data_IF_811979173925
#
_entry.id   IF_811979173925
#
_cell.length_a   1.000
_cell.length_b   1.000
_cell.length_c   1.000
_cell.angle_alpha   90.00
_cell.angle_beta   90.00
_cell.angle_gamma   90.00
#
_symmetry.space_group_name_H-M   'P 1'
#
loop_
_entity.id
_entity.type
_entity.pdbx_description
1 polymer ?
#
# COMPACT_ATOMS: atom_id res chain seq x y z
N UNK A 1 -19.62 1.95 -1.65
CA UNK A 1 -20.01 2.31 -2.91
C UNK A 1 -20.15 1.00 -3.49
N UNK A 2 -20.55 0.92 -4.76
CA UNK A 2 -20.54 -0.79 -5.79
C UNK A 2 -20.59 0.57 -7.68
N UNK A 3 -20.19 -0.53 -8.21
CA UNK A 3 -19.90 -0.03 -9.81
C UNK A 3 -19.73 1.42 -10.11
N UNK A 4 -18.23 2.30 -9.36
CA UNK A 4 -18.10 3.12 -9.64
C UNK A 4 -17.05 3.39 -10.84
N UNK A 5 -17.25 4.42 -11.60
CA UNK A 5 -16.77 4.21 -12.99
C UNK A 5 -15.68 5.50 -12.23
N UNK A 6 -14.27 4.74 -13.00
CA UNK A 6 -13.10 5.80 -12.91
C UNK A 6 -13.31 7.29 -12.43
N UNK A 7 -13.73 7.96 -13.41
CA UNK A 7 -14.24 9.66 -13.29
C UNK A 7 -14.83 9.93 -11.81
N UNK A 8 -15.88 8.99 -11.43
CA UNK A 8 -16.27 8.92 -10.19
C UNK A 8 -15.61 8.53 -8.69
N UNK A 9 -15.13 8.23 -8.92
CA UNK A 9 -13.85 7.37 -8.01
C UNK A 9 -13.63 8.39 -7.01
N UNK A 10 -12.32 9.68 -7.30
CA UNK A 10 -12.35 10.45 -6.41
C UNK A 10 -13.33 10.99 -5.36
N UNK A 11 -14.55 10.92 -5.58
CA UNK A 11 -15.84 11.43 -4.96
C UNK A 11 -15.99 10.51 -3.41
N UNK A 12 -15.13 8.81 -3.72
CA UNK A 12 -15.63 7.55 -2.71
C UNK A 12 -13.99 7.35 -2.44
N UNK A 13 -12.86 8.15 -2.56
CA UNK A 13 -11.62 8.50 -1.52
C UNK A 13 -11.70 9.08 -0.89
N UNK A 14 -11.76 8.66 0.65
CA UNK A 14 -11.09 9.76 1.52
C UNK A 14 -9.63 9.72 1.68
N UNK A 15 -8.87 9.53 1.44
CA UNK A 15 -7.49 9.87 1.37
C UNK A 15 -6.72 8.65 1.27
N UNK A 16 -5.17 9.20 1.59
CA UNK A 16 -4.19 8.76 1.23
C UNK A 16 -3.63 8.12 2.16
N UNK A 17 -2.84 6.95 2.65
CA UNK A 17 -1.66 7.16 3.43
C UNK A 17 -0.73 5.54 2.90
N UNK A 18 0.55 6.24 3.85
CA UNK A 18 1.78 5.15 3.58
C UNK A 18 0.96 3.55 4.35
N UNK A 19 1.92 2.71 3.24
CA UNK A 19 1.40 0.83 4.22
C UNK A 19 2.61 0.75 4.05
N UNK A 20 2.86 -0.42 4.71
CA UNK A 20 3.56 -2.24 4.18
C UNK A 20 2.70 -3.09 3.77
N UNK A 21 3.00 -4.06 3.36
CA UNK A 21 2.64 -5.35 2.65
C UNK A 21 3.43 -6.22 3.08
N UNK A 22 3.78 -7.02 4.38
CA UNK A 22 4.49 -7.82 4.58
C UNK A 22 4.12 -8.94 4.16
N UNK A 23 4.68 -9.93 4.08
CA UNK A 23 4.29 -11.46 3.51
C UNK A 23 5.41 -12.32 4.22
N UNK A 24 4.72 -13.47 4.53
CA UNK A 24 5.17 -14.41 4.43
C UNK A 24 5.62 -15.73 3.30
N UNK A 25 7.00 -15.64 2.66
CA UNK A 25 8.15 -16.13 1.63
C UNK A 25 6.93 -17.52 1.30
N UNK A 26 7.31 -18.28 2.50
CA UNK A 26 7.20 -19.69 2.97
C UNK A 26 5.69 -20.17 2.42
N UNK A 27 5.05 -19.75 3.10
CA UNK A 27 3.55 -19.44 2.62
C UNK A 27 3.37 -19.48 1.24
N UNK A 28 3.85 -18.28 0.80
CA UNK A 28 3.06 -17.13 -0.35
C UNK A 28 3.90 -18.64 -1.68
N UNK A 29 5.32 -19.16 -1.52
CA UNK A 29 5.45 -19.88 -2.53
C UNK A 29 4.77 -21.52 -2.62
N UNK A 30 4.17 -21.83 -1.24
CA UNK A 30 3.20 -23.00 -1.13
C UNK A 30 1.98 -23.25 -1.49
N UNK A 31 1.64 -22.06 -1.47
CA UNK A 31 -0.02 -21.41 -1.97
C UNK A 31 -0.43 -20.89 -3.23
N UNK A 32 -1.42 -21.17 -3.54
CA UNK A 32 -2.07 -20.40 -5.27
C UNK A 32 -2.89 -19.15 -4.87
N UNK A 33 -3.07 -18.67 -3.74
CA UNK A 33 -3.40 -17.43 -3.32
C UNK A 33 -3.00 -16.94 -2.14
N UNK A 34 -2.60 -15.64 -2.22
CA UNK A 34 -1.73 -14.60 -1.43
C UNK A 34 -2.67 -14.20 -0.17
N UNK A 35 -3.77 -14.95 0.04
CA UNK A 35 -4.68 -13.76 1.16
C UNK A 35 -3.48 -14.39 2.55
N UNK A 36 -3.20 -15.94 2.77
CA UNK A 36 -3.01 -16.07 4.23
C UNK A 36 -1.56 -15.61 4.15
N UNK A 37 -0.88 -15.53 3.16
CA UNK A 37 0.55 -15.14 3.70
C UNK A 37 1.10 -13.96 3.85
N UNK A 38 -0.36 -12.68 3.61
CA UNK A 38 -0.02 -11.69 3.64
C UNK A 38 -1.53 -10.67 5.49
N UNK A 39 -1.80 -11.41 5.68
CA UNK A 39 -2.83 -11.73 6.69
C UNK A 39 -2.63 -11.70 8.32
N UNK A 40 -1.61 -11.81 8.70
CA UNK A 40 -1.40 -12.09 9.87
C UNK A 40 -1.48 -10.82 10.42
N UNK A 41 -1.24 -10.59 12.15
CA UNK A 41 -1.61 -9.83 12.68
C UNK A 41 -0.20 -9.16 12.18
N UNK A 42 -0.23 -7.60 12.51
CA UNK A 42 0.67 -6.76 12.06
C UNK A 42 1.32 -6.63 10.70
N UNK A 43 0.96 -7.45 10.03
CA UNK A 43 1.28 -7.61 8.95
C UNK A 43 1.34 -6.81 8.34
N UNK A 44 0.33 -5.46 7.92
CA UNK A 44 -0.41 -4.39 7.17
C UNK A 44 -0.57 -3.15 8.06
N UNK A 45 1.12 -2.38 8.24
CA UNK A 45 0.83 -1.16 8.76
C UNK A 45 0.04 -0.38 8.30
N UNK A 46 -0.36 0.63 8.45
CA UNK A 46 -0.60 1.94 7.93
C UNK A 46 -0.69 3.38 9.05
N UNK A 47 -0.99 4.57 7.66
CA UNK A 47 -0.81 5.67 8.69
C UNK A 47 0.72 6.15 8.55
N UNK A 48 1.24 7.07 9.63
CA UNK A 48 0.44 7.20 10.75
C UNK A 48 -0.61 8.34 10.77
N UNK A 49 -0.94 8.54 9.68
CA UNK A 49 -2.51 9.41 9.67
C UNK A 49 -3.07 9.57 7.73
N UNK A 50 -4.22 9.50 7.68
CA UNK A 50 -4.75 9.96 5.97
C UNK A 50 -4.40 11.45 5.89
N UNK A 51 -4.19 11.34 4.38
CA UNK A 51 -3.64 12.79 4.26
C UNK A 51 -5.30 12.86 2.86
N UNK A 52 -5.58 13.96 2.88
CA UNK A 52 -7.04 13.99 2.22
C UNK A 52 -7.32 15.18 1.31
N UNK A 53 -5.85 15.77 1.16
CA UNK A 53 -5.61 17.14 0.21
C UNK A 53 -4.63 16.66 -0.50
N UNK A 54 -4.28 15.14 -1.39
CA UNK A 54 -3.19 15.16 -1.90
C UNK A 54 -3.06 14.31 -3.18
N UNK A 55 -2.38 15.16 -4.48
CA UNK A 55 -2.80 14.54 -5.47
C UNK A 55 -1.98 12.97 -5.43
N UNK A 56 -2.20 11.92 -5.77
CA UNK A 56 -1.74 10.18 -5.13
C UNK A 56 -0.90 9.94 -6.88
N UNK A 57 -0.94 10.72 -8.05
CA UNK A 57 -0.49 10.09 -9.16
C UNK A 57 0.81 10.97 -9.67
N UNK A 58 1.81 11.58 -8.90
CA UNK A 58 2.98 12.11 -9.51
C UNK A 58 3.91 12.31 -7.74
N UNK A 59 3.70 10.93 -7.08
CA UNK A 59 4.64 11.37 -5.74
C UNK A 59 5.82 10.18 -5.82
N UNK A 60 6.98 10.85 -4.96
CA UNK A 60 7.89 9.57 -4.83
C UNK A 60 7.49 8.54 -3.40
N UNK A 61 7.98 7.44 -3.91
CA UNK A 61 7.42 6.57 -2.76
C UNK A 61 9.14 5.82 -2.68
N UNK A 62 9.52 5.60 -1.41
CA UNK A 62 10.43 5.35 -0.86
C UNK A 62 10.53 4.24 0.34
N UNK A 63 11.17 3.33 0.37
CA UNK A 63 11.57 2.28 1.69
C UNK A 63 12.42 2.31 2.11
N UNK A 64 12.92 2.67 3.17
CA UNK A 64 14.59 2.09 4.02
C UNK A 64 14.25 1.26 4.93
N UNK A 65 15.35 0.30 4.46
CA UNK A 65 15.66 -0.84 5.82
C UNK A 65 17.26 -0.18 6.55
N UNK A 66 16.57 -0.44 7.91
CA UNK A 66 18.09 0.42 8.62
C UNK A 66 18.70 1.44 8.22
N UNK A 67 18.05 2.41 7.48
CA UNK A 67 18.72 3.53 6.85
C UNK A 67 19.04 3.24 5.22
N UNK A 68 18.84 2.08 4.84
CA UNK A 68 19.70 1.71 3.84
C UNK A 68 18.61 1.57 2.90
N UNK A 69 18.32 2.98 1.72
CA UNK A 69 17.18 2.55 0.57
C UNK A 69 17.23 0.83 -0.13
N UNK A 70 16.13 0.44 -0.01
CA UNK A 70 15.79 -0.52 -0.48
C UNK A 70 14.91 -0.42 -1.81
N UNK A 71 13.60 0.60 -2.03
CA UNK A 71 12.59 0.78 -2.65
C UNK A 71 12.63 2.29 -2.93
N UNK A 72 13.03 2.62 -4.10
CA UNK A 72 12.99 4.01 -4.72
C UNK A 72 11.93 3.95 -6.00
N UNK A 73 10.87 4.15 -5.93
CA UNK A 73 9.88 5.12 -7.25
C UNK A 73 9.27 6.11 -7.94
N UNK A 74 7.84 5.89 -7.85
CA UNK A 74 6.78 7.20 -8.24
C UNK A 74 5.65 6.58 -8.07
N UNK A 75 4.53 7.50 -8.16
CA UNK A 75 3.25 6.83 -7.85
C UNK A 75 2.89 6.59 -9.52
N UNK A 76 3.71 7.60 -10.27
CA UNK A 76 3.53 7.75 -11.75
C UNK A 76 3.80 6.26 -12.27
N UNK A 77 4.11 5.51 -11.85
CA UNK A 77 4.58 3.95 -12.81
C UNK A 77 3.83 3.41 -12.42
N UNK A 78 2.64 3.25 -11.39
CA UNK A 78 1.49 2.71 -11.31
C UNK A 78 0.75 2.07 -12.84
N UNK A 79 0.74 0.91 -13.09
CA UNK A 79 0.50 0.33 -14.30
C UNK A 79 -1.02 0.81 -14.38
N UNK A 80 -2.12 0.66 -13.13
CA UNK A 80 -3.29 1.61 -12.83
C UNK A 80 -3.55 2.56 -11.96
N UNK A 81 -4.36 3.77 -11.92
CA UNK A 81 -3.96 4.61 -11.36
C UNK A 81 -5.39 4.32 -10.31
N UNK A 82 -5.22 5.15 -9.16
CA UNK A 82 -5.79 5.13 -8.04
C UNK A 82 -7.33 4.44 -8.41
N UNK A 83 -7.54 5.93 -9.00
CA UNK A 83 -9.13 5.81 -9.56
C UNK A 83 -9.42 4.29 -10.31
N UNK A 84 -8.92 3.67 -11.44
CA UNK A 84 -9.65 2.58 -12.02
C UNK A 84 -8.94 1.65 -11.10
N UNK A 85 -8.02 1.37 -10.13
CA UNK A 85 -8.38 0.64 -9.03
C UNK A 85 -9.74 0.64 -8.19
N UNK A 86 -9.74 1.55 -7.53
CA UNK A 86 -11.65 1.83 -7.26
C UNK A 86 -12.18 0.80 -8.02
N UNK A 87 -12.87 1.77 -9.12
CA UNK A 87 -13.44 1.51 -10.34
C UNK A 87 -13.76 -0.12 -10.06
N UNK A 88 -12.79 -0.95 -10.38
CA UNK A 88 -12.58 -2.22 -11.02
C UNK A 88 -12.82 -2.87 -9.40
N UNK A 89 -12.23 -2.42 -8.56
CA UNK A 89 -13.06 -3.47 -7.72
C UNK A 89 -14.61 -3.27 -6.93
N UNK A 90 -15.27 -1.73 -6.71
CA UNK A 90 -16.25 -1.97 -6.88
C UNK A 90 -17.43 -2.75 -8.30
N UNK A 91 -16.87 -2.97 -8.72
CA UNK A 91 -17.46 -3.71 -10.08
C UNK A 91 -17.80 -5.13 -9.41
N UNK A 92 -16.60 -5.41 -9.12
CA UNK A 92 -16.84 -7.39 -8.41
C UNK A 92 -17.51 -7.07 -6.70
N UNK A 93 -17.06 -6.17 -5.57
CA UNK A 93 -17.80 -6.18 -4.72
C UNK A 93 -18.73 -4.96 -4.43
N UNK A 94 -18.97 -5.03 -3.03
CA UNK A 94 -19.18 -3.82 -2.62
C UNK A 94 -18.61 -3.23 -1.37
N UNK A 95 -17.87 -2.05 -1.90
CA UNK A 95 -16.55 -1.11 -0.76
C UNK A 95 -17.21 -0.19 0.06
N UNK A 96 -16.49 -0.48 1.47
CA UNK A 96 -17.21 0.03 2.69
C UNK A 96 -16.40 1.66 3.09
N UNK A 97 -17.12 2.61 3.99
CA UNK A 97 -16.16 3.28 4.81
C UNK A 97 -15.60 2.35 5.42
N UNK A 98 -13.79 2.64 5.74
CA UNK A 98 -12.96 2.34 6.21
C UNK A 98 -11.78 1.05 5.20
N UNK A 99 -12.68 0.83 4.03
CA UNK A 99 -12.00 0.08 3.52
C UNK A 99 -10.58 0.14 3.06
N UNK A 100 -9.56 -0.48 2.94
CA UNK A 100 -8.03 -0.21 2.35
C UNK A 100 -7.63 -0.66 1.41
N UNK A 101 -6.83 -0.14 0.10
CA UNK A 101 -6.40 -0.39 -1.50
C UNK A 101 -5.25 -0.43 -1.15
N UNK A 102 -4.72 -1.31 -1.37
CA UNK A 102 -3.28 -1.20 -1.25
C UNK A 102 -3.15 -1.13 -2.88
N UNK A 103 -2.26 -0.18 -3.26
CA UNK A 103 -2.18 -0.20 -4.55
C UNK A 103 -1.09 -0.71 -5.36
N UNK A 104 -0.06 -1.38 -4.70
CA UNK A 104 1.03 -2.28 -5.00
C UNK A 104 2.59 -1.99 -4.54
N UNK A 105 3.48 -2.66 -4.42
CA UNK A 105 4.76 -2.28 -4.52
C UNK A 105 5.91 -2.43 -5.54
N UNK A 106 6.78 -1.22 -5.54
CA UNK A 106 7.84 -0.80 -6.66
C UNK A 106 8.56 -2.34 -6.34
N UNK A 107 9.93 -2.00 -6.79
CA UNK A 107 10.91 -3.19 -7.02
C UNK A 107 11.91 -3.00 -5.78
N UNK A 108 12.63 -4.01 -5.60
CA UNK A 108 13.32 -3.96 -4.01
C UNK A 108 13.31 -4.64 -2.88
N UNK A 109 11.95 -5.65 -2.92
CA UNK A 109 11.52 -6.62 -1.91
C UNK A 109 12.60 -7.47 -1.41
N UNK A 110 12.84 -7.35 -0.67
CA UNK A 110 13.86 -8.76 0.46
C UNK A 110 13.43 -8.67 1.68
N UNK A 111 13.83 -9.82 2.70
CA UNK A 111 13.85 -10.38 3.78
C UNK A 111 14.24 -9.07 4.83
N UNK A 112 13.01 -8.80 5.86
CA UNK A 112 13.07 -8.18 7.24
C UNK A 112 13.74 -9.82 7.99
N UNK A 113 13.83 -8.95 9.33
CA UNK A 113 14.92 -10.20 10.47
C UNK A 113 14.16 -8.92 11.45
N UNK A 114 14.17 -9.62 13.09
CA UNK A 114 13.85 -9.30 14.02
C UNK A 114 14.92 -8.03 14.48
N UNK A 115 14.52 -7.03 15.12
CA UNK A 115 15.13 -6.00 14.94
C UNK A 115 15.46 -4.71 14.10
N UNK A 116 14.47 -5.19 12.37
CA UNK A 116 14.76 -4.44 11.16
C UNK A 116 13.85 -3.16 11.61
N UNK A 117 14.33 -1.66 11.64
CA UNK A 117 13.73 -0.91 11.20
C UNK A 117 13.27 -0.17 9.95
N UNK A 118 12.10 -0.44 9.54
CA UNK A 118 11.41 0.05 7.98
C UNK A 118 11.09 1.45 8.31
N UNK A 119 11.19 2.17 6.90
CA UNK A 119 10.46 3.60 6.90
C UNK A 119 10.38 3.36 5.30
N UNK A 120 8.71 3.49 5.26
CA UNK A 120 8.18 4.14 4.15
C UNK A 120 8.04 5.93 4.03
N UNK A 121 8.65 6.42 3.40
CA UNK A 121 8.73 7.75 3.00
C UNK A 121 7.44 7.88 1.51
N UNK A 122 6.62 8.71 1.74
CA UNK A 122 5.69 9.13 0.34
C UNK A 122 5.90 11.02 0.80
N UNK A 123 6.10 11.32 -0.31
CA UNK A 123 6.09 12.46 -0.86
C UNK A 123 4.39 13.13 -0.07
N UNK A 124 4.40 14.23 0.50
CA UNK A 124 3.59 14.52 0.79
C UNK A 124 2.91 14.44 2.47
N UNK A 125 3.15 13.17 2.31
CA UNK A 125 3.07 11.88 3.64
C UNK A 125 3.64 11.60 4.86
N UNK A 126 3.55 11.90 5.96
CA UNK A 126 4.49 11.59 7.32
C UNK A 126 4.81 10.26 7.10
N UNK A 127 6.01 10.09 7.30
CA UNK A 127 6.41 8.81 7.17
C UNK A 127 6.23 7.31 8.23
N UNK A 128 5.85 6.54 7.60
CA UNK A 128 5.42 5.44 8.37
C UNK A 128 6.91 4.62 8.85
N UNK A 129 6.97 4.47 9.90
CA UNK A 129 8.17 3.86 10.77
C UNK A 129 7.34 2.93 11.55
N UNK A 130 8.14 1.32 11.15
CA UNK A 130 8.13 0.01 12.42
C UNK A 130 9.19 -0.79 12.24
N UNK A 131 9.14 -1.04 13.32
CA UNK A 131 10.19 -2.03 14.10
C UNK A 131 10.24 -3.63 14.03
N UNK A 132 10.66 -4.39 13.08
CA UNK A 132 10.59 -5.86 12.96
C UNK A 132 10.72 -6.11 14.62
N UNK A 133 9.57 -7.13 15.35
CA UNK A 133 9.89 -7.84 16.26
C UNK A 133 10.53 -9.44 15.95
#
# INVERSE_FOLDING_TARGET
MRNVTPAAAARYIFGYTAAQDISDRTIQNSESQFARCKSFDTFTPLGPYVETKIDPHDLSIQLFQNGQLRQNSNTSQLVFNCFHLVSFISTNMTMLPGDVILTGTPSGVGPIESGDRLEVRIQGLAPLVNTVK
#
